data_IF_093835314633
#
_entry.id   IF_093835314633
#
_cell.length_a   1.000
_cell.length_b   1.000
_cell.length_c   1.000
_cell.angle_alpha   90.00
_cell.angle_beta   90.00
_cell.angle_gamma   90.00
#
_symmetry.space_group_name_H-M   'P 1'
#
loop_
_entity.id
_entity.type
_entity.pdbx_description
1 polymer ?
#
# COMPACT_ATOMS: atom_id res chain seq x y z
N UNK A 1 -13.47 -15.84 -8.70
CA UNK A 1 -13.66 -16.79 -8.03
C UNK A 1 -13.76 -18.83 -8.47
N UNK A 2 -14.83 -19.00 -8.83
CA UNK A 2 -15.52 -20.29 -9.18
C UNK A 2 -13.85 -20.85 -10.45
N UNK A 3 -13.82 -19.83 -11.44
CA UNK A 3 -12.95 -20.19 -12.50
C UNK A 3 -11.84 -20.24 -12.17
N UNK A 4 -11.15 -19.21 -11.65
CA UNK A 4 -10.13 -19.21 -10.72
C UNK A 4 -9.42 -20.11 -10.02
N UNK A 5 -10.59 -20.43 -9.12
CA UNK A 5 -10.39 -21.65 -8.40
C UNK A 5 -10.11 -23.24 -9.06
N UNK A 6 -11.10 -22.43 -10.32
CA UNK A 6 -10.86 -24.36 -11.25
C UNK A 6 -9.22 -24.07 -12.05
N UNK A 7 -8.96 -22.83 -12.40
CA UNK A 7 -7.70 -22.94 -13.26
C UNK A 7 -6.51 -23.30 -12.08
N UNK A 8 -6.66 -22.47 -10.48
CA UNK A 8 -5.72 -22.96 -9.66
C UNK A 8 -5.67 -24.60 -9.00
N UNK A 9 -6.99 -25.01 -9.27
CA UNK A 9 -7.23 -26.83 -9.04
C UNK A 9 -6.63 -27.20 -10.37
N UNK A 10 -6.53 -26.75 -11.46
CA UNK A 10 -6.39 -27.29 -12.61
C UNK A 10 -4.87 -27.30 -12.84
N UNK A 11 -4.39 -26.27 -12.51
CA UNK A 11 -3.09 -26.21 -12.05
C UNK A 11 -2.43 -27.13 -10.89
N UNK A 12 -2.76 -27.04 -10.20
CA UNK A 12 -2.29 -28.24 -8.92
C UNK A 12 -2.13 -29.42 -8.80
N UNK A 13 -3.16 -29.93 -9.26
CA UNK A 13 -3.90 -31.78 -9.42
C UNK A 13 -3.64 -32.32 -11.08
N UNK A 14 -3.81 -31.18 -12.35
CA UNK A 14 -3.48 -31.48 -13.60
C UNK A 14 -1.95 -31.63 -14.54
N UNK A 15 -1.21 -31.10 -13.67
CA UNK A 15 0.27 -30.58 -14.48
C UNK A 15 1.57 -31.09 -13.42
N UNK A 16 1.23 -31.99 -12.75
CA UNK A 16 1.70 -33.42 -12.15
C UNK A 16 2.67 -33.76 -13.16
N UNK A 17 2.89 -34.44 -14.24
CA UNK A 17 3.47 -34.99 -15.04
C UNK A 17 2.91 -34.56 -16.80
N UNK A 18 2.24 -33.87 -16.79
CA UNK A 18 1.73 -34.11 -18.61
C UNK A 18 1.45 -32.47 -18.79
N UNK A 19 1.91 -31.73 -19.61
CA UNK A 19 1.78 -30.48 -20.35
C UNK A 19 -0.03 -30.31 -20.52
N UNK A 20 -0.37 -28.73 -19.96
CA UNK A 20 -1.59 -28.77 -20.58
C UNK A 20 -1.68 -28.90 -22.25
N UNK A 21 -2.95 -29.57 -22.29
CA UNK A 21 -3.13 -29.59 -23.57
C UNK A 21 -3.12 -28.20 -24.74
N UNK A 22 -2.21 -28.15 -25.71
CA UNK A 22 -2.55 -26.99 -26.89
C UNK A 22 -3.25 -27.09 -27.21
N UNK A 23 -4.17 -27.85 -27.83
CA UNK A 23 -5.42 -27.48 -28.31
C UNK A 23 -6.46 -26.58 -27.56
N UNK A 24 -6.86 -27.35 -26.60
CA UNK A 24 -7.38 -26.63 -25.30
C UNK A 24 -6.91 -25.80 -24.95
N UNK A 25 -5.58 -25.03 -24.73
CA UNK A 25 -4.99 -24.01 -24.28
C UNK A 25 -5.28 -22.98 -25.47
N UNK A 26 -5.18 -23.11 -26.94
CA UNK A 26 -5.67 -22.39 -28.22
C UNK A 26 -7.19 -21.73 -27.94
N UNK A 27 -8.15 -22.65 -27.70
CA UNK A 27 -9.22 -22.46 -27.55
C UNK A 27 -9.97 -21.93 -26.51
N UNK A 28 -9.23 -22.19 -25.26
CA UNK A 28 -9.61 -21.28 -24.34
C UNK A 28 -9.33 -19.29 -24.55
N UNK A 29 -7.73 -19.66 -25.13
CA UNK A 29 -6.99 -18.06 -25.13
C UNK A 29 -8.09 -17.48 -26.32
N UNK A 30 -8.43 -18.12 -27.78
CA UNK A 30 -9.49 -17.59 -28.40
C UNK A 30 -10.70 -17.48 -27.75
N UNK A 31 -11.02 -17.53 -26.62
CA UNK A 31 -12.25 -16.88 -26.55
C UNK A 31 -11.76 -15.81 -24.62
N UNK A 32 -10.90 -16.34 -24.22
CA UNK A 32 -10.61 -15.52 -22.95
C UNK A 32 -9.42 -14.34 -22.76
N UNK A 33 -8.86 -14.27 -24.24
CA UNK A 33 -7.77 -13.85 -24.27
C UNK A 33 -8.24 -12.16 -23.90
N UNK A 34 -7.19 -10.99 -23.95
CA UNK A 34 -7.83 -9.41 -23.33
C UNK A 34 -7.46 -9.48 -22.17
N UNK A 35 -8.14 -10.71 -21.30
CA UNK A 35 -7.82 -10.56 -19.93
C UNK A 35 -6.65 -10.51 -19.36
N UNK A 36 -6.12 -9.71 -18.34
CA UNK A 36 -4.77 -9.90 -17.78
C UNK A 36 -4.93 -11.12 -17.35
N UNK A 37 -5.30 -11.48 -16.12
CA UNK A 37 -5.38 -12.61 -15.59
C UNK A 37 -5.41 -13.90 -16.38
N UNK A 38 -6.12 -14.23 -17.35
CA UNK A 38 -6.17 -15.58 -18.41
C UNK A 38 -4.82 -15.35 -18.99
N UNK A 39 -4.91 -13.89 -19.62
CA UNK A 39 -3.17 -14.16 -20.60
C UNK A 39 -1.98 -14.55 -19.02
N UNK A 40 -1.98 -14.23 -18.31
CA UNK A 40 -1.26 -14.38 -17.92
C UNK A 40 -0.95 -16.16 -17.42
N UNK A 41 -2.04 -16.60 -17.07
CA UNK A 41 -2.25 -18.56 -17.34
C UNK A 41 -1.54 -18.92 -18.45
N UNK A 42 -2.63 -18.44 -19.55
CA UNK A 42 -2.07 -19.03 -20.93
C UNK A 42 -0.90 -19.17 -20.97
N UNK A 43 0.12 -17.69 -20.19
CA UNK A 43 1.61 -17.74 -21.21
C UNK A 43 2.42 -18.94 -19.92
N UNK A 44 1.85 -18.89 -18.83
CA UNK A 44 2.24 -19.82 -17.73
C UNK A 44 2.27 -22.09 -18.48
N UNK A 45 0.87 -21.27 -18.77
CA UNK A 45 0.81 -23.10 -19.08
C UNK A 45 1.11 -23.43 -20.65
N UNK A 46 1.73 -22.32 -21.44
CA UNK A 46 2.48 -22.76 -22.80
C UNK A 46 3.25 -23.71 -22.63
N UNK A 47 4.02 -24.10 -21.72
CA UNK A 47 5.61 -25.28 -22.11
C UNK A 47 5.96 -25.31 -20.42
N UNK A 48 6.97 -26.47 -20.70
CA UNK A 48 7.51 -26.58 -19.21
C UNK A 48 8.44 -25.55 -18.61
N UNK A 49 9.10 -24.71 -19.86
CA UNK A 49 9.66 -24.02 -19.57
C UNK A 49 9.30 -22.35 -19.55
N UNK A 50 7.69 -22.12 -19.72
CA UNK A 50 7.40 -20.82 -19.65
C UNK A 50 7.02 -20.45 -18.18
N UNK A 51 7.08 -21.15 -16.87
CA UNK A 51 7.64 -21.22 -15.77
C UNK A 51 8.54 -20.07 -15.26
N UNK A 52 10.06 -21.00 -15.86
CA UNK A 52 11.64 -20.14 -15.71
C UNK A 52 11.70 -18.82 -16.71
N UNK A 53 10.69 -18.77 -18.01
CA UNK A 53 10.99 -17.79 -19.02
C UNK A 53 9.83 -16.77 -18.46
N UNK A 54 9.04 -16.49 -17.38
CA UNK A 54 7.80 -16.02 -16.82
C UNK A 54 8.77 -15.35 -15.47
N UNK A 55 9.24 -15.68 -14.72
CA UNK A 55 9.60 -15.66 -13.62
C UNK A 55 11.21 -15.55 -13.15
N UNK A 56 12.16 -16.17 -13.71
CA UNK A 56 13.41 -16.22 -13.55
C UNK A 56 14.18 -15.24 -15.08
N UNK A 57 14.18 -13.63 -15.26
CA UNK A 57 14.44 -13.15 -16.03
C UNK A 57 15.41 -12.09 -15.32
N UNK A 58 16.78 -11.72 -15.84
CA UNK A 58 17.96 -10.98 -15.17
C UNK A 58 17.53 -9.17 -15.49
N UNK A 59 16.30 -9.37 -16.01
CA UNK A 59 15.45 -7.82 -16.06
C UNK A 59 15.49 -7.34 -14.89
N UNK A 60 16.05 -6.23 -14.56
CA UNK A 60 15.13 -5.43 -13.36
C UNK A 60 13.81 -5.09 -13.47
N UNK A 61 12.76 -5.18 -14.43
CA UNK A 61 11.19 -4.92 -15.04
C UNK A 61 10.71 -6.36 -14.71
N UNK A 62 9.97 -7.12 -14.14
CA UNK A 62 9.05 -8.08 -14.98
C UNK A 62 8.50 -7.75 -16.04
N UNK A 63 8.13 -8.83 -16.76
CA UNK A 63 7.28 -8.46 -18.08
C UNK A 63 6.03 -8.52 -17.64
N UNK A 64 5.25 -7.25 -19.06
CA UNK A 64 4.31 -6.99 -18.97
C UNK A 64 2.86 -7.76 -18.15
N UNK A 65 2.96 -8.91 -19.04
CA UNK A 65 2.07 -9.83 -18.20
C UNK A 65 2.00 -10.39 -17.10
N UNK A 66 2.97 -10.36 -16.51
CA UNK A 66 2.91 -10.84 -14.60
C UNK A 66 3.01 -9.25 -14.43
N UNK A 67 3.09 -7.93 -14.57
CA UNK A 67 2.79 -6.82 -14.21
C UNK A 67 0.90 -6.26 -14.07
N UNK A 68 0.67 -6.96 -15.36
CA UNK A 68 -1.16 -6.87 -15.17
C UNK A 68 -1.28 -7.89 -14.47
N UNK A 69 -1.20 -8.62 -13.87
CA UNK A 69 -1.99 -9.41 -13.33
C UNK A 69 -1.36 -9.28 -12.01
N UNK A 70 -0.47 -9.03 -11.54
CA UNK A 70 0.09 -8.66 -10.15
C UNK A 70 -0.83 -7.62 -9.84
N UNK A 71 -0.63 -6.18 -10.84
CA UNK A 71 -1.71 -5.01 -10.55
C UNK A 71 -3.13 -5.17 -10.56
N UNK A 72 -4.03 -6.05 -11.04
CA UNK A 72 -5.05 -6.78 -11.26
C UNK A 72 -5.43 -7.27 -9.39
N UNK A 73 -4.38 -8.23 -9.57
CA UNK A 73 -4.54 -9.09 -7.97
C UNK A 73 -4.57 -8.20 -7.02
N UNK A 74 -3.74 -7.11 -6.64
CA UNK A 74 -3.90 -6.16 -5.77
C UNK A 74 -5.21 -4.74 -5.88
N UNK A 75 -5.74 -5.02 -7.06
CA UNK A 75 -6.82 -3.90 -6.76
C UNK A 75 -8.68 -4.68 -6.95
N UNK A 76 -8.24 -5.93 -7.06
CA UNK A 76 -9.41 -6.87 -6.77
C UNK A 76 -9.53 -7.59 -5.23
N UNK A 77 -8.14 -7.53 -4.38
CA UNK A 77 -7.92 -8.09 -3.34
C UNK A 77 -7.65 -9.85 -3.67
N UNK A 78 -6.83 -10.39 -4.16
CA UNK A 78 -6.48 -11.17 -4.61
C UNK A 78 -4.87 -11.58 -3.93
N UNK A 79 -4.98 -11.65 -2.31
CA UNK A 79 -3.94 -11.71 -1.71
C UNK A 79 -2.95 -13.25 -1.87
N UNK A 80 -3.81 -14.32 -2.54
CA UNK A 80 -2.75 -15.56 -2.77
C UNK A 80 -2.56 -15.34 -3.74
N UNK A 81 -2.69 -14.35 -4.85
CA UNK A 81 -2.34 -14.30 -6.01
C UNK A 81 -1.36 -13.35 -6.14
N UNK A 82 -1.61 -12.70 -5.26
CA UNK A 82 -0.40 -11.45 -4.75
C UNK A 82 0.87 -12.24 -4.12
N UNK A 83 0.46 -13.21 -3.44
CA UNK A 83 1.16 -13.65 -2.38
C UNK A 83 2.41 -15.06 -3.11
N UNK A 84 1.80 -15.45 -4.40
CA UNK A 84 2.15 -16.55 -5.49
C UNK A 84 3.28 -15.79 -6.24
N UNK A 85 2.59 -14.61 -6.86
CA UNK A 85 3.67 -13.92 -7.91
C UNK A 85 4.66 -13.25 -7.27
N UNK A 86 4.63 -12.83 -5.70
CA UNK A 86 5.82 -12.10 -4.92
C UNK A 86 6.77 -12.74 -5.12
N UNK A 87 6.30 -14.49 -4.61
CA UNK A 87 7.70 -15.07 -3.52
C UNK A 87 8.34 -15.66 -5.34
N UNK A 88 7.77 -15.74 -6.56
CA UNK A 88 8.36 -16.49 -7.75
C UNK A 88 8.93 -15.12 -8.65
N UNK A 89 8.93 -13.77 -8.21
CA UNK A 89 9.79 -12.81 -8.68
C UNK A 89 11.20 -12.44 -7.86
N UNK A 90 11.83 -11.97 -8.82
CA UNK A 90 13.35 -11.43 -7.61
C UNK A 90 12.90 -10.23 -7.09
N UNK A 91 14.27 -10.25 -6.06
CA UNK A 91 13.99 -9.00 -5.61
C UNK A 91 14.13 -7.92 -5.89
N UNK A 92 15.11 -7.36 -7.00
CA UNK A 92 15.07 -6.24 -8.09
C UNK A 92 13.86 -5.77 -8.30
N UNK A 93 12.97 -7.08 -9.00
CA UNK A 93 11.39 -6.78 -9.85
C UNK A 93 10.46 -6.70 -8.90
N UNK A 94 10.56 -7.17 -7.36
CA UNK A 94 9.96 -7.23 -5.69
C UNK A 94 9.64 -5.49 -5.61
N UNK A 95 10.85 -4.87 -5.53
CA UNK A 95 11.22 -3.17 -5.06
C UNK A 95 10.67 -2.65 -6.43
N UNK A 96 10.57 -2.99 -7.20
CA UNK A 96 10.39 -2.42 -9.34
C UNK A 96 8.60 -1.99 -9.37
N UNK A 97 8.04 -3.52 -8.85
CA UNK A 97 7.03 -3.56 -8.99
C UNK A 97 6.14 -3.15 -7.96
N UNK A 98 6.36 -3.68 -7.18
CA UNK A 98 5.47 -3.35 -5.48
C UNK A 98 5.87 -1.72 -4.78
N UNK A 99 7.01 -0.67 -5.48
CA UNK A 99 6.81 0.62 -5.37
C UNK A 99 6.04 1.10 -6.84
N UNK A 100 5.81 0.74 -7.57
CA UNK A 100 4.89 1.30 -8.23
C UNK A 100 3.96 0.73 -8.41
N UNK A 101 3.51 -0.12 -7.73
CA UNK A 101 1.83 -0.30 -7.33
C UNK A 101 1.03 0.44 -6.23
N UNK A 102 2.62 0.29 -5.48
CA UNK A 102 2.07 1.18 -3.89
C UNK A 102 1.53 2.15 -3.46
N UNK A 103 1.53 3.40 -4.69
CA UNK A 103 0.83 4.23 -5.03
C UNK A 103 -1.08 4.24 -5.65
N UNK A 104 -0.76 2.84 -6.08
CA UNK A 104 -2.46 2.46 -6.55
C UNK A 104 -3.00 1.86 -5.27
N UNK A 105 -2.06 1.08 -3.92
CA UNK A 105 -2.73 0.28 -2.83
C UNK A 105 -3.28 1.02 -2.22
N UNK A 106 -1.93 2.49 -1.63
CA UNK A 106 -2.60 3.11 -0.93
C UNK A 106 -3.77 3.97 -1.14
N UNK A 107 -4.29 3.92 -2.35
CA UNK A 107 -5.38 4.80 -2.42
C UNK A 107 -6.84 4.15 -3.22
N UNK A 108 -6.35 2.89 -3.35
CA UNK A 108 -7.91 2.16 -4.12
C UNK A 108 -7.57 0.40 -3.47
N UNK A 109 -6.43 -0.27 -2.54
CA UNK A 109 -6.61 -1.10 -1.91
C UNK A 109 -7.98 -1.10 -0.79
N UNK A 110 -8.92 -1.54 -1.12
CA UNK A 110 -10.17 -1.54 -0.74
C UNK A 110 -9.54 -2.61 0.34
N UNK A 111 -8.92 -4.12 0.16
CA UNK A 111 -7.95 -4.99 0.53
C UNK A 111 -7.30 -4.43 1.49
N UNK A 112 -7.18 -5.03 3.20
CA UNK A 112 -6.79 -5.03 4.12
C UNK A 112 -5.54 -5.39 4.17
N UNK A 113 -5.71 -6.81 3.70
CA UNK A 113 -4.77 -8.17 3.93
C UNK A 113 -3.57 -7.49 2.44
N UNK A 114 -3.93 -7.23 1.63
CA UNK A 114 -3.29 -7.07 0.16
C UNK A 114 -2.12 -5.51 0.57
N UNK A 115 -2.69 -4.97 1.15
CA UNK A 115 -2.11 -3.66 2.15
C UNK A 115 -0.85 -3.84 3.02
N UNK A 116 -1.48 -4.69 4.28
CA UNK A 116 -1.27 -5.12 5.01
C UNK A 116 0.49 -6.11 4.38
N UNK A 117 0.13 -7.15 4.00
CA UNK A 117 1.15 -8.02 2.92
C UNK A 117 2.38 -7.14 2.21
N UNK A 118 1.95 -6.27 1.29
CA UNK A 118 2.73 -5.32 0.65
C UNK A 118 3.52 -4.30 1.52
N UNK A 119 2.56 -3.77 2.58
CA UNK A 119 3.57 -2.87 3.09
C UNK A 119 4.57 -3.30 3.75
N UNK A 120 4.65 -4.48 4.90
CA UNK A 120 5.94 -5.17 5.54
C UNK A 120 6.63 -5.50 4.39
N UNK A 121 6.22 -6.12 3.46
CA UNK A 121 7.37 -6.62 2.28
C UNK A 121 8.11 -5.72 1.70
N UNK A 122 7.66 -4.29 1.15
CA UNK A 122 8.15 -2.99 0.93
C UNK A 122 8.97 -2.14 2.00
N UNK A 123 8.38 -2.28 3.23
CA UNK A 123 9.09 -1.97 3.89
C UNK A 123 10.71 -2.49 4.25
N UNK A 124 10.70 -3.78 4.40
CA UNK A 124 12.01 -4.76 4.39
C UNK A 124 13.14 -3.99 3.31
N UNK A 125 12.81 -3.70 2.10
CA UNK A 125 13.37 -3.65 0.68
C UNK A 125 13.85 -2.10 0.86
N UNK A 126 12.52 -1.49 0.88
CA UNK A 126 13.10 0.28 0.66
C UNK A 126 12.24 1.17 1.55
N UNK A 127 11.93 1.01 3.36
CA UNK A 127 11.55 1.96 4.15
C UNK A 127 11.21 3.07 3.46
N UNK A 128 11.98 3.84 2.96
CA UNK A 128 12.59 5.53 2.92
C UNK A 128 11.76 5.44 2.04
N UNK A 129 12.09 4.91 0.65
CA UNK A 129 11.28 5.50 -0.86
C UNK A 129 9.80 5.11 -0.30
N UNK A 130 9.34 4.32 0.54
CA UNK A 130 7.72 3.51 0.47
C UNK A 130 6.86 4.72 1.36
N UNK A 131 8.03 5.13 2.96
CA UNK A 131 7.86 6.44 3.27
C UNK A 131 7.58 7.93 2.69
N UNK A 132 8.03 8.24 1.45
CA UNK A 132 8.25 9.29 0.65
C UNK A 132 7.09 9.17 -0.27
N UNK A 133 6.55 8.25 -0.88
CA UNK A 133 5.59 7.76 -1.92
C UNK A 133 4.51 8.29 -0.72
N UNK A 134 4.10 7.02 0.19
CA UNK A 134 3.03 6.98 1.08
C UNK A 134 3.16 8.77 1.73
N UNK A 135 3.98 9.77 1.51
CA UNK A 135 3.94 10.82 2.54
C UNK A 135 3.30 11.54 1.52
N UNK A 136 3.68 11.93 0.52
CA UNK A 136 3.10 12.76 -0.49
C UNK A 136 1.57 12.77 -0.67
N UNK A 137 1.15 11.17 -0.63
CA UNK A 137 -0.72 11.00 -0.78
C UNK A 137 -1.38 11.43 0.36
N UNK A 138 -0.83 11.17 0.93
CA UNK A 138 -1.17 10.94 3.07
C UNK A 138 -1.17 12.58 3.01
N UNK A 139 -0.15 13.28 3.29
CA UNK A 139 -0.17 14.82 3.62
C UNK A 139 -0.92 15.51 2.23
N UNK A 140 -1.07 15.46 1.17
CA UNK A 140 -1.97 15.78 0.00
C UNK A 140 -3.42 15.70 0.71
N UNK A 141 -4.27 14.20 1.11
CA UNK A 141 -5.28 14.02 1.65
C UNK A 141 -5.82 14.84 3.21
N UNK A 142 -4.52 15.03 3.60
CA UNK A 142 -4.45 15.77 5.14
C UNK A 142 -4.73 16.86 4.64
N UNK A 143 -4.02 17.76 3.64
CA UNK A 143 -4.53 19.47 3.11
C UNK A 143 -5.50 19.95 2.75
N UNK A 144 -6.15 18.55 1.92
CA UNK A 144 -7.12 18.53 1.49
C UNK A 144 -8.30 18.74 2.64
N UNK A 145 -7.90 17.88 3.44
CA UNK A 145 -9.29 18.09 4.43
C UNK A 145 -9.35 19.01 5.28
N UNK A 146 -7.75 19.74 5.76
CA UNK A 146 -7.58 20.74 6.69
C UNK A 146 -8.62 22.30 6.01
N UNK A 147 -8.45 22.11 4.33
CA UNK A 147 -9.27 23.64 3.66
C UNK A 147 -10.67 23.11 3.15
N UNK A 148 -10.93 22.00 3.22
CA UNK A 148 -12.60 21.46 2.89
C UNK A 148 -13.09 21.92 3.65
N UNK A 149 -14.12 22.39 3.18
CA UNK A 149 -15.42 23.21 4.28
C UNK A 149 -16.58 22.18 4.19
N UNK A 150 -16.66 21.68 3.07
CA UNK A 150 -18.08 20.07 3.51
C UNK A 150 -17.45 19.22 4.32
N UNK A 151 -18.24 18.93 5.27
CA UNK A 151 -17.18 18.16 6.57
C UNK A 151 -18.16 17.20 5.72
N UNK A 152 -19.07 16.44 4.95
CA UNK A 152 -18.71 14.84 4.72
C UNK A 152 -17.23 14.87 3.40
N UNK A 153 -16.34 15.49 3.06
CA UNK A 153 -15.74 15.28 1.99
C UNK A 153 -14.42 15.07 2.98
N UNK A 154 -14.48 16.51 4.07
CA UNK A 154 -13.30 15.76 5.44
C UNK A 154 -13.19 14.85 5.96
N UNK A 155 -14.72 14.35 6.28
CA UNK A 155 -14.76 13.29 6.80
C UNK A 155 -14.25 11.93 6.26
N UNK A 156 -14.34 11.55 5.13
CA UNK A 156 -13.95 11.14 3.75
C UNK A 156 -12.27 10.82 3.94
N UNK A 157 -11.83 11.91 4.13
CA UNK A 157 -10.62 12.28 3.84
C UNK A 157 -9.70 11.73 5.31
N UNK A 158 -10.31 11.76 6.82
CA UNK A 158 -9.96 11.28 7.98
C UNK A 158 -10.21 10.01 7.47
N UNK A 159 -11.39 9.50 7.86
CA UNK A 159 -11.47 7.92 7.53
C UNK A 159 -10.44 7.35 6.88
N UNK A 160 -9.85 7.71 5.46
CA UNK A 160 -8.74 7.68 4.78
C UNK A 160 -7.46 7.51 5.31
N UNK A 161 -6.81 8.66 6.33
CA UNK A 161 -5.50 8.79 6.91
C UNK A 161 -5.95 7.55 8.15
N UNK A 162 -6.73 7.50 8.63
CA UNK A 162 -7.18 6.95 9.55
C UNK A 162 -6.91 4.95 9.21
N UNK A 163 -7.24 4.80 7.92
CA UNK A 163 -7.01 3.57 7.22
C UNK A 163 -5.54 3.38 7.06
N UNK A 164 -5.12 4.26 6.87
CA UNK A 164 -3.77 4.21 6.39
C UNK A 164 -2.85 4.01 7.13
N UNK A 165 -3.07 4.58 8.88
CA UNK A 165 -2.43 4.42 9.91
C UNK A 165 -2.60 3.12 10.34
N UNK A 166 -3.81 2.58 10.58
CA UNK A 166 -4.02 1.18 10.83
C UNK A 166 -3.47 -0.07 10.16
N UNK A 167 -3.75 0.20 8.91
CA UNK A 167 -2.68 -0.90 7.80
C UNK A 167 -1.49 -0.87 7.64
N UNK A 168 -0.71 0.34 8.06
CA UNK A 168 0.40 0.47 7.73
C UNK A 168 1.55 -0.29 8.48
N UNK A 169 2.36 -0.89 8.41
CA UNK A 169 3.72 -1.25 9.59
C UNK A 169 4.41 -0.14 10.44
N UNK A 170 4.65 -0.69 11.73
CA UNK A 170 4.84 0.50 12.67
C UNK A 170 5.95 1.26 12.03
N UNK A 171 7.02 1.15 11.38
CA UNK A 171 8.32 1.39 10.67
C UNK A 171 7.72 2.13 9.70
N UNK A 172 6.66 1.88 8.95
CA UNK A 172 6.12 3.37 7.92
C UNK A 172 5.82 4.08 8.58
N UNK A 173 4.51 3.94 9.91
CA UNK A 173 3.66 4.87 10.31
C UNK A 173 5.28 6.43 10.73
N UNK A 174 5.73 5.53 11.71
CA UNK A 174 7.24 6.09 12.26
C UNK A 174 7.82 7.10 11.04
N UNK A 175 8.43 6.65 10.33
CA UNK A 175 9.01 7.11 9.06
C UNK A 175 8.03 7.90 8.14
N UNK A 176 7.04 7.93 8.18
CA UNK A 176 6.15 9.42 7.59
C UNK A 176 5.51 10.34 8.41
N UNK A 177 5.44 9.97 9.50
CA UNK A 177 4.42 11.07 10.66
C UNK A 177 5.89 11.75 11.19
N UNK A 178 7.28 11.59 10.92
CA UNK A 178 8.28 12.28 11.74
C UNK A 178 8.69 12.78 10.23
N UNK A 179 7.97 13.04 8.99
CA UNK A 179 8.23 13.60 7.66
C UNK A 179 8.68 14.86 8.06
N UNK A 180 9.33 15.90 7.54
CA UNK A 180 9.38 17.31 7.40
C UNK A 180 9.51 17.69 8.63
N UNK A 181 9.92 17.53 9.41
CA UNK A 181 9.92 18.04 11.09
C UNK A 181 8.43 17.40 12.14
N UNK A 182 8.07 16.75 11.71
CA UNK A 182 6.63 16.30 12.25
C UNK A 182 5.08 16.96 11.34
N UNK A 183 5.47 17.50 10.26
CA UNK A 183 4.91 18.37 9.75
C UNK A 183 3.35 18.17 9.96
N UNK A 184 2.95 17.02 9.42
CA UNK A 184 1.37 16.98 9.27
C UNK A 184 1.10 16.58 10.84
N UNK A 185 1.17 16.64 12.07
CA UNK A 185 1.11 16.61 13.12
C UNK A 185 0.98 18.30 13.52
N UNK A 186 2.17 18.98 13.67
CA UNK A 186 2.29 20.31 13.49
C UNK A 186 1.07 21.27 12.60
N UNK A 187 0.84 20.88 11.84
CA UNK A 187 -0.38 21.48 10.50
C UNK A 187 -1.82 21.17 11.27
N UNK A 188 -1.92 19.69 12.01
CA UNK A 188 -3.34 19.18 12.61
C UNK A 188 -3.32 20.23 13.75
N UNK A 189 -2.23 20.45 14.59
CA UNK A 189 -2.24 21.71 15.74
C UNK A 189 -2.36 23.54 15.39
N UNK A 190 -1.97 23.68 14.60
CA UNK A 190 -2.42 24.85 14.03
C UNK A 190 -3.22 25.23 13.30
N UNK A 191 -3.96 24.01 12.61
CA UNK A 191 -5.12 24.41 11.93
C UNK A 191 -6.63 23.68 12.79
N UNK A 192 -6.08 23.67 14.53
CA UNK A 192 -7.66 23.27 15.22
C UNK A 192 -7.98 22.43 14.91
N UNK A 193 -7.36 20.93 14.06
CA UNK A 193 -8.22 19.63 14.11
C UNK A 193 -7.79 18.68 15.16
N UNK A 194 -8.55 18.91 16.57
CA UNK A 194 -8.06 18.16 17.09
C UNK A 194 -8.46 16.55 17.02
N UNK A 195 -9.55 16.13 16.43
CA UNK A 195 -9.52 14.55 16.23
C UNK A 195 -7.97 14.05 15.19
N UNK A 196 -7.67 15.01 14.06
CA UNK A 196 -6.55 13.94 13.25
C UNK A 196 -5.22 14.45 14.29
N UNK A 197 -4.84 15.49 14.88
CA UNK A 197 -4.08 15.83 16.28
C UNK A 197 -3.95 14.47 16.47
N UNK A 198 -5.21 14.37 17.56
CA UNK A 198 -5.02 12.95 18.65
C UNK A 198 -4.92 11.78 18.05
N UNK A 199 -5.42 11.64 16.64
CA UNK A 199 -5.25 10.52 15.71
C UNK A 199 -3.68 9.96 15.75
N UNK A 200 -2.69 11.31 15.09
CA UNK A 200 -1.62 11.25 15.08
C UNK A 200 -0.78 10.97 15.94
N UNK A 201 -1.21 11.52 17.06
CA UNK A 201 -0.53 11.53 19.13
C UNK A 201 -0.58 9.90 18.85
N UNK A 202 -1.48 8.70 18.81
CA UNK A 202 -1.67 7.31 18.41
C UNK A 202 -0.71 6.86 18.08
N UNK A 203 -0.21 7.09 17.02
CA UNK A 203 1.04 6.73 16.46
C UNK A 203 2.12 6.94 16.46
N UNK A 204 2.76 7.84 17.15
CA UNK A 204 3.84 8.51 17.20
C UNK A 204 4.76 7.68 18.87
N UNK A 205 5.79 7.13 18.46
CA UNK A 205 6.81 6.52 19.45
C UNK A 205 6.94 7.70 20.44
N UNK A 206 7.37 7.34 21.89
CA UNK A 206 7.86 7.89 22.70
C UNK A 206 8.60 8.97 22.53
N UNK A 207 9.65 8.48 21.94
CA UNK A 207 11.09 9.61 21.82
C UNK A 207 9.99 10.81 20.15
N UNK A 208 9.17 10.12 19.62
CA UNK A 208 8.75 11.19 18.59
C UNK A 208 7.43 11.85 19.25
N UNK A 209 6.90 11.71 20.69
CA UNK A 209 6.26 12.16 21.14
C UNK A 209 6.85 13.25 21.68
N UNK A 210 8.50 13.41 22.24
CA UNK A 210 9.41 14.38 22.81
C UNK A 210 10.00 15.28 22.39
N UNK A 211 10.14 14.45 20.80
CA UNK A 211 10.57 16.06 19.42
C UNK A 211 9.36 16.60 19.09
N UNK A 212 8.22 15.92 18.44
CA UNK A 212 6.79 16.44 17.79
C UNK A 212 6.49 17.91 19.58
N UNK A 213 6.46 17.42 20.47
CA UNK A 213 6.67 18.68 21.30
C UNK A 213 7.23 19.90 21.61
N UNK A 214 8.59 20.10 20.93
CA UNK A 214 9.80 20.84 21.02
C UNK A 214 9.09 21.62 19.84
N UNK A 215 8.53 21.14 18.40
CA UNK A 215 8.26 21.99 17.48
C UNK A 215 6.78 22.42 18.10
N UNK A 216 5.89 21.95 18.31
CA UNK A 216 4.54 22.94 19.00
C UNK A 216 4.55 23.43 19.89
N UNK A 217 5.75 24.01 20.85
CA UNK A 217 6.14 24.43 21.76
C UNK A 217 6.05 25.49 21.19
N UNK A 218 7.58 25.78 20.18
CA UNK A 218 7.60 27.05 19.13
C UNK A 218 6.86 27.36 18.69
N UNK A 219 5.44 27.02 18.30
CA UNK A 219 4.34 27.06 17.36
C UNK A 219 3.75 27.75 18.90
N UNK A 220 3.10 27.34 19.50
CA UNK A 220 2.16 27.74 20.65
C UNK A 220 2.73 29.03 21.34
N UNK A 221 3.76 29.07 21.53
CA UNK A 221 4.48 30.83 21.71
C UNK A 221 4.33 31.50 20.86
N UNK A 222 3.99 31.55 19.81
CA UNK A 222 3.87 32.45 18.99
C UNK A 222 2.37 32.51 18.62
N UNK A 223 1.39 31.84 18.62
CA UNK A 223 -0.18 31.64 18.99
C UNK A 223 -0.95 31.38 19.96
N UNK A 224 -1.20 32.01 20.96
CA UNK A 224 -1.84 31.94 22.54
C UNK A 224 -3.36 31.95 22.26
N UNK A 225 -3.96 31.07 21.88
CA UNK A 225 -5.44 30.69 21.71
C UNK A 225 -5.71 29.47 22.61
N UNK A 226 -7.16 29.46 23.15
CA UNK A 226 -7.51 28.61 23.67
C UNK A 226 -7.79 27.17 23.37
N UNK A 227 -8.06 27.02 21.74
CA UNK A 227 -7.80 25.51 21.27
C UNK A 227 -6.53 24.99 21.85
N UNK A 228 -5.73 25.78 21.28
CA UNK A 228 -4.31 25.48 21.03
C UNK A 228 -4.15 25.13 22.47
N UNK A 229 -4.02 25.39 23.34
CA UNK A 229 -4.34 25.06 25.49
C UNK A 229 -4.58 23.88 25.25
N UNK A 230 -5.65 23.25 24.78
CA UNK A 230 -6.49 22.01 25.03
C UNK A 230 -5.81 21.03 24.33
N UNK A 231 -5.25 21.36 23.16
CA UNK A 231 -4.46 20.12 22.40
C UNK A 231 -2.98 20.45 23.01
N UNK A 232 -2.37 21.47 23.34
CA UNK A 232 -1.01 21.09 24.24
C UNK A 232 -1.34 19.90 25.21
N UNK A 233 -2.34 20.15 26.24
CA UNK A 233 -2.67 19.37 27.34
C UNK A 233 -2.79 17.71 27.08
N UNK A 234 -3.67 17.47 25.22
CA UNK A 234 -3.41 16.41 25.22
C UNK A 234 -2.37 15.92 24.95
N UNK A 235 -1.89 16.45 24.28
CA UNK A 235 0.21 15.59 24.04
C UNK A 235 0.72 15.85 25.36
N UNK A 236 0.94 16.90 26.29
CA UNK A 236 1.14 16.48 27.72
C UNK A 236 0.61 15.46 28.38
N UNK A 237 -0.34 14.79 28.66
CA UNK A 237 -0.71 13.66 29.04
C UNK A 237 -0.47 12.44 28.44
N UNK A 238 0.26 12.07 26.96
CA UNK A 238 0.41 11.11 26.36
C UNK A 238 2.21 10.83 26.63
N UNK A 239 2.85 11.62 27.21
CA UNK A 239 4.58 11.54 27.70
C UNK A 239 4.08 10.84 28.82
#
# INVERSE_FOLDING_TARGET
MQFQLACAYAIQHLLNERNFDRIRLKAFAKKLSGHCLYDFWFALLESTHAWEKMFNSDNLAPKQTLSLAFQFAIVHGYCELVTFIWNNITDPQREFIGLLQWRKVCFKAKDREVLHFLCERLCTINATSLARITWNTFYQTLQNSLKEDNIRFREDGMHKLAFLLENTCPRLRSAMLSMENFRAVTDAFLYNQTELFTLFLDYLEPEQLQLTRKYIDRIYDRKKNNVSRKQLRILLHRQ
#
